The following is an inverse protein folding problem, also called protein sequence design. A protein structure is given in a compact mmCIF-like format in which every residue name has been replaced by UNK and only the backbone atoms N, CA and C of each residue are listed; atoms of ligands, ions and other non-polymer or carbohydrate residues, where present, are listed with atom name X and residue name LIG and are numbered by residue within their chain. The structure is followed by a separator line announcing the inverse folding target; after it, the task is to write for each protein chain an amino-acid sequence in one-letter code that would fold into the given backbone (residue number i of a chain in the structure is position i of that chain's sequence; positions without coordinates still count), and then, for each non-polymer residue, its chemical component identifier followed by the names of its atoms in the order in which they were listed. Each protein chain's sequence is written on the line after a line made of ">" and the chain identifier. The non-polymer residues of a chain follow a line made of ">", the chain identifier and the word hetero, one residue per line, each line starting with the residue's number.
data_IF_614159406377
#
_entry.id   IF_614159406377
#
_cell.length_a   1.000
_cell.length_b   1.000
_cell.length_c   1.000
_cell.angle_alpha   90.00
_cell.angle_beta   90.00
_cell.angle_gamma   90.00
#
_symmetry.space_group_name_H-M   'P 1'
#
loop_
_entity.id
_entity.type
_entity.pdbx_description
1 polymer ?
#
# COMPACT_ATOMS: atom_id res chain seq x y z
N UNK A 1 31.86 -7.47 -22.99
CA UNK A 1 31.02 -6.90 -21.20
C UNK A 1 29.99 -6.17 -21.11
N UNK A 2 29.41 -5.73 -22.07
CA UNK A 2 28.09 -5.91 -22.31
C UNK A 2 27.03 -6.45 -21.63
N UNK A 3 27.04 -7.42 -21.39
CA UNK A 3 26.03 -8.75 -20.81
C UNK A 3 26.14 -9.12 -19.65
N UNK A 4 27.35 -8.38 -18.98
CA UNK A 4 27.81 -8.20 -17.19
C UNK A 4 26.93 -6.78 -16.73
N UNK A 5 26.94 -5.86 -17.84
CA UNK A 5 26.45 -4.64 -17.08
C UNK A 5 24.67 -4.62 -17.11
N UNK A 6 24.56 -5.65 -18.47
CA UNK A 6 22.68 -5.94 -18.22
C UNK A 6 22.79 -7.08 -17.02
N UNK A 7 23.78 -8.12 -16.41
CA UNK A 7 23.50 -9.18 -15.47
C UNK A 7 23.59 -8.27 -14.06
N UNK A 8 24.56 -6.79 -14.23
CA UNK A 8 25.10 -6.58 -12.53
C UNK A 8 24.12 -5.42 -12.57
N UNK A 9 23.88 -4.43 -13.34
CA UNK A 9 23.04 -3.29 -12.93
C UNK A 9 21.50 -3.95 -13.49
N UNK A 10 20.88 -4.94 -13.38
CA UNK A 10 19.48 -5.54 -13.23
C UNK A 10 18.94 -6.14 -12.32
N UNK A 11 20.26 -6.46 -11.39
CA UNK A 11 20.44 -7.41 -10.38
C UNK A 11 19.13 -6.37 -8.91
N UNK A 12 19.18 -5.26 -9.02
CA UNK A 12 18.08 -5.13 -8.03
C UNK A 12 16.70 -4.44 -8.51
N UNK A 13 16.57 -3.45 -9.17
CA UNK A 13 15.00 -2.91 -9.61
C UNK A 13 14.44 -3.21 -10.57
N UNK A 14 15.30 -3.40 -11.81
CA UNK A 14 15.04 -3.36 -13.29
C UNK A 14 14.52 -5.17 -13.70
N UNK A 15 14.96 -5.76 -12.94
CA UNK A 15 14.50 -7.47 -12.69
C UNK A 15 12.88 -7.48 -11.97
N UNK A 16 13.15 -6.60 -10.57
CA UNK A 16 11.78 -6.46 -10.09
C UNK A 16 10.72 -5.86 -10.61
N UNK A 17 10.78 -5.17 -11.65
CA UNK A 17 9.91 -4.26 -12.49
C UNK A 17 9.66 -4.97 -13.35
N UNK A 18 10.10 -5.41 -14.17
CA UNK A 18 9.87 -6.96 -15.35
C UNK A 18 8.89 -7.64 -14.82
N UNK A 19 9.45 -7.99 -13.27
CA UNK A 19 8.43 -9.22 -12.81
C UNK A 19 7.26 -8.68 -12.76
N UNK A 20 6.83 -7.31 -11.89
CA UNK A 20 5.40 -6.88 -11.64
C UNK A 20 4.80 -6.28 -12.91
N UNK A 21 5.57 -5.63 -14.02
CA UNK A 21 4.84 -5.84 -15.19
C UNK A 21 4.24 -6.99 -16.05
N UNK A 22 4.91 -7.95 -15.76
CA UNK A 22 3.99 -9.82 -16.21
C UNK A 22 3.24 -9.84 -15.31
N UNK A 23 3.60 -9.57 -13.72
CA UNK A 23 2.26 -9.76 -12.88
C UNK A 23 0.84 -8.79 -13.10
N UNK A 24 0.99 -7.28 -13.59
CA UNK A 24 0.15 -6.48 -14.13
C UNK A 24 -0.48 -6.87 -15.25
N UNK A 25 -0.14 -7.64 -15.88
CA UNK A 25 -0.82 -8.14 -17.51
C UNK A 25 -1.43 -9.46 -16.54
N UNK A 26 -1.02 -10.29 -16.30
CA UNK A 26 -1.64 -11.29 -15.66
C UNK A 26 -2.59 -11.40 -14.66
N UNK A 27 -2.77 -10.47 -13.80
CA UNK A 27 -3.71 -10.43 -12.70
C UNK A 27 -4.57 -8.93 -12.90
N UNK A 28 -4.25 -7.48 -13.20
CA UNK A 28 -4.03 -6.34 -14.07
C UNK A 28 -4.27 -5.65 -12.54
N UNK A 29 -4.00 -4.08 -12.81
CA UNK A 29 -3.67 -3.16 -11.85
C UNK A 29 -4.80 -3.24 -10.62
N UNK A 30 -6.17 -3.58 -10.41
CA UNK A 30 -6.88 -3.63 -9.73
C UNK A 30 -6.10 -4.75 -8.83
N UNK A 31 -6.31 -5.74 -8.98
CA UNK A 31 -5.91 -6.99 -8.35
C UNK A 31 -5.02 -6.98 -7.61
N UNK A 32 -4.06 -6.78 -7.31
CA UNK A 32 -2.62 -6.37 -6.41
C UNK A 32 -3.19 -5.06 -5.33
N UNK A 33 -3.83 -4.21 -5.55
CA UNK A 33 -4.24 -3.34 -4.04
C UNK A 33 -4.98 -4.10 -3.59
N UNK A 34 -6.28 -4.99 -4.10
CA UNK A 34 -7.13 -5.39 -3.75
C UNK A 34 -6.73 -7.25 -2.62
N UNK A 35 -5.84 -7.62 -2.97
CA UNK A 35 -5.17 -8.28 -2.39
C UNK A 35 -4.41 -8.17 -1.02
N UNK A 36 -3.72 -6.46 -1.57
CA UNK A 36 -3.05 -6.05 -0.10
C UNK A 36 -3.91 -5.46 0.79
N UNK A 37 -5.27 -4.99 0.43
CA UNK A 37 -6.18 -4.27 1.38
C UNK A 37 -6.54 -5.50 2.59
N UNK A 38 -7.41 -6.83 1.60
CA UNK A 38 -7.52 -7.89 2.15
C UNK A 38 -6.70 -8.40 3.01
N UNK A 39 -5.57 -8.88 2.49
CA UNK A 39 -4.26 -9.41 3.84
C UNK A 39 -4.30 -8.39 4.77
N UNK A 40 -4.16 -6.75 4.62
CA UNK A 40 -3.47 -5.99 5.55
C UNK A 40 -4.62 -5.98 6.43
N UNK A 41 -5.91 -6.17 6.14
CA UNK A 41 -6.86 -6.24 7.27
C UNK A 41 -6.90 -7.50 7.81
N UNK A 42 -6.50 -8.80 7.38
CA UNK A 42 -6.44 -10.16 8.19
C UNK A 42 -5.05 -9.99 8.90
N UNK A 43 -3.92 -9.00 8.92
CA UNK A 43 -2.55 -9.05 9.24
C UNK A 43 -3.29 -8.43 11.03
N UNK A 44 -3.84 -7.23 10.57
CA UNK A 44 -4.39 -6.32 11.67
C UNK A 44 -5.20 -7.21 12.44
N UNK A 45 -6.48 -7.68 11.94
CA UNK A 45 -6.90 -8.55 12.93
C UNK A 45 -6.32 -9.25 13.68
N UNK A 46 -5.40 -10.37 12.91
CA UNK A 46 -4.87 -11.47 13.06
C UNK A 46 -3.75 -10.57 14.95
N UNK A 47 -3.06 -9.52 14.22
CA UNK A 47 -2.53 -8.72 15.63
C UNK A 47 -3.22 -8.49 16.76
N UNK A 48 -4.35 -8.04 16.37
CA UNK A 48 -5.14 -7.79 17.37
C UNK A 48 -5.65 -8.89 18.17
N UNK A 49 -5.98 -9.62 18.13
CA UNK A 49 -6.37 -11.31 18.31
C UNK A 49 -5.11 -11.71 19.67
N UNK A 50 -3.80 -11.68 18.51
CA UNK A 50 -2.37 -12.46 18.86
C UNK A 50 -2.26 -11.40 20.73
N UNK A 51 -2.50 -9.84 20.41
CA UNK A 51 -2.33 -8.70 21.15
C UNK A 51 -3.05 -8.38 22.10
N UNK A 52 -3.90 -9.57 22.64
CA UNK A 52 -5.63 -9.46 23.67
C UNK A 52 -4.69 -9.30 25.18
N UNK A 53 -3.51 -9.38 25.20
CA UNK A 53 -2.79 -8.93 26.65
C UNK A 53 -2.32 -7.55 26.54
N UNK A 54 -2.05 -6.67 25.46
CA UNK A 54 -1.96 -5.58 26.07
C UNK A 54 -2.65 -4.37 25.28
N UNK A 55 -3.26 -4.13 26.44
CA UNK A 55 -4.80 -2.80 25.98
C UNK A 55 -4.17 -1.30 24.92
N UNK A 56 -5.50 -1.09 24.39
CA UNK A 56 -5.95 -0.17 23.67
C UNK A 56 -4.60 0.41 22.72
N UNK A 57 -4.50 0.23 21.17
CA UNK A 57 -4.17 1.09 20.47
C UNK A 57 -5.03 1.06 18.83
N UNK A 58 -5.40 1.90 18.15
CA UNK A 58 -5.67 2.32 17.02
C UNK A 58 -7.28 2.32 16.89
N UNK A 59 -8.10 3.20 17.35
CA UNK A 59 -8.76 4.14 16.83
C UNK A 59 -8.30 4.75 15.58
N UNK A 60 -8.68 5.33 14.79
CA UNK A 60 -8.10 6.20 13.58
C UNK A 60 -7.16 5.69 12.67
N UNK A 61 -7.81 5.50 11.65
CA UNK A 61 -6.97 5.25 10.31
C UNK A 61 -7.99 5.50 9.04
N UNK A 62 -9.45 5.11 9.25
CA UNK A 62 -10.41 5.10 8.27
C UNK A 62 -11.59 6.50 8.46
N UNK A 63 -10.58 7.88 8.51
CA UNK A 63 -11.56 8.93 8.45
C UNK A 63 -10.70 9.86 7.44
N UNK A 64 -9.45 9.79 6.60
CA UNK A 64 -9.09 10.87 5.98
C UNK A 64 -9.19 10.73 4.37
N UNK A 65 -10.45 10.84 3.61
CA UNK A 65 -10.66 11.07 2.48
C UNK A 65 -12.01 11.90 1.85
N UNK A 66 -12.61 12.50 2.99
CA UNK A 66 -14.27 12.80 2.63
C UNK A 66 -14.21 14.33 3.29
N UNK A 67 -13.33 15.18 3.69
CA UNK A 67 -12.94 16.42 4.35
C UNK A 67 -12.07 17.36 3.33
N UNK A 68 -12.31 17.63 2.01
CA UNK A 68 -11.65 18.77 1.18
C UNK A 68 -12.76 20.17 0.85
N UNK A 69 -14.04 19.59 1.30
CA UNK A 69 -15.07 20.94 1.32
C UNK A 69 -16.00 21.13 2.19
N UNK A 70 -15.34 21.72 3.50
CA UNK A 70 -16.45 23.06 4.18
C UNK A 70 -15.05 23.97 4.65
N UNK A 71 -14.71 25.12 4.41
CA UNK A 71 -14.17 26.37 5.19
C UNK A 71 -13.42 27.33 4.44
N UNK A 72 -14.09 27.65 3.29
CA UNK A 72 -13.93 29.09 2.83
C UNK A 72 -14.10 29.83 3.88
N UNK A 73 -13.07 30.90 4.43
CA UNK A 73 -13.29 31.99 5.98
C UNK A 73 -13.90 33.49 5.16
N UNK A 74 -15.34 33.63 4.80
CA UNK A 74 -15.73 34.62 4.65
C UNK A 74 -15.59 36.01 5.04
N UNK A 75 -14.83 35.96 5.89
CA UNK A 75 -14.68 37.30 7.11
C UNK A 75 -15.73 38.48 7.36
N UNK A 76 -16.69 38.75 8.23
CA UNK A 76 -17.49 39.54 8.33
C UNK A 76 -16.84 40.55 9.22
N UNK A 77 -16.76 42.02 9.29
CA UNK A 77 -16.79 43.00 9.74
C UNK A 77 -15.77 43.29 10.18
#
# INVERSE_FOLDING_TARGET
>A
MLFNFILLGIIGGQEILIIAIVLLILFGGKKIPELMRGLGKGIKEFKKASSMDDEETSKKTDDVSDDINDKAPEKNK
#
